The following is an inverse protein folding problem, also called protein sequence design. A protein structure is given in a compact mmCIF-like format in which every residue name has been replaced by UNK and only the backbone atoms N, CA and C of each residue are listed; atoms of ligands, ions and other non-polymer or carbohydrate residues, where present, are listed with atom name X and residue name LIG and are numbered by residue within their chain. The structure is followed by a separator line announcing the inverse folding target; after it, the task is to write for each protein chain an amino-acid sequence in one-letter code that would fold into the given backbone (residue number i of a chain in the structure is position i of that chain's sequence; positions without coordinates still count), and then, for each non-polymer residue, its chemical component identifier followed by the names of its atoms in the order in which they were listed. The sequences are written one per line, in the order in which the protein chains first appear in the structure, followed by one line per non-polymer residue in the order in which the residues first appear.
data_IF_828991668824
#
_entry.id   IF_828991668824
#
_cell.length_a   1.000
_cell.length_b   1.000
_cell.length_c   1.000
_cell.angle_alpha   90.00
_cell.angle_beta   90.00
_cell.angle_gamma   90.00
#
_symmetry.space_group_name_H-M   'P 1'
#
loop_
_entity.id
_entity.type
_entity.pdbx_description
1 polymer ?
#
# COMPACT_ATOMS: atom_id res chain seq x y z
N UNK A 1 -16.16 29.44 -2.16
CA UNK A 1 -16.47 27.94 -1.92
C UNK A 1 -17.47 27.13 -2.62
N UNK A 2 -18.46 27.36 -2.06
CA UNK A 2 -19.41 26.07 -3.08
C UNK A 2 -19.51 25.91 -4.61
N UNK A 3 -18.56 26.56 -5.14
CA UNK A 3 -18.00 25.95 -6.84
C UNK A 3 -16.98 25.85 -7.55
N UNK A 4 -16.19 25.52 -6.26
CA UNK A 4 -14.96 24.99 -5.86
C UNK A 4 -15.48 23.03 -5.68
N UNK A 5 -15.86 22.68 -4.78
CA UNK A 5 -16.66 21.83 -4.68
C UNK A 5 -17.71 20.54 -5.08
N UNK A 6 -18.18 21.36 -6.26
CA UNK A 6 -19.04 20.86 -6.96
C UNK A 6 -18.40 20.16 -8.32
N UNK A 7 -17.82 21.08 -8.87
CA UNK A 7 -16.97 21.40 -10.03
C UNK A 7 -15.60 20.22 -10.18
N UNK A 8 -15.19 20.52 -9.34
CA UNK A 8 -13.97 19.29 -8.89
C UNK A 8 -14.35 18.08 -8.36
N UNK A 9 -15.63 17.72 -7.60
CA UNK A 9 -16.21 16.37 -7.62
C UNK A 9 -16.77 16.31 -8.99
N UNK A 10 -17.27 16.54 -9.67
CA UNK A 10 -17.67 15.82 -10.93
C UNK A 10 -16.62 15.54 -11.73
N UNK A 11 -15.56 16.12 -12.52
CA UNK A 11 -14.37 15.61 -13.17
C UNK A 11 -13.76 14.55 -11.89
N UNK A 12 -13.49 14.05 -10.70
CA UNK A 12 -12.86 13.22 -9.87
C UNK A 12 -13.53 12.09 -9.92
N UNK A 13 -14.81 11.99 -10.53
CA UNK A 13 -16.22 10.85 -10.27
C UNK A 13 -15.75 10.09 -11.65
N UNK A 14 -14.71 10.35 -12.21
CA UNK A 14 -14.59 10.02 -13.88
C UNK A 14 -13.91 8.13 -13.57
N UNK A 15 -14.48 7.64 -13.24
CA UNK A 15 -14.63 6.01 -12.63
C UNK A 15 -13.46 5.54 -14.14
N UNK A 16 -11.99 4.88 -13.75
CA UNK A 16 -11.35 4.30 -14.73
C UNK A 16 -11.60 3.04 -15.02
N UNK A 17 -11.50 2.78 -13.81
CA UNK A 17 -11.65 0.64 -13.48
C UNK A 17 -12.61 0.84 -12.33
N UNK A 18 -13.80 -0.25 -13.14
CA UNK A 18 -14.97 -0.55 -12.10
C UNK A 18 -14.53 -1.69 -11.81
N UNK A 19 -15.14 -2.39 -10.83
CA UNK A 19 -14.95 -3.82 -9.71
C UNK A 19 -13.46 -4.26 -10.13
N UNK A 20 -12.36 -3.33 -9.03
CA UNK A 20 -10.85 -3.43 -9.59
C UNK A 20 -10.47 -4.66 -8.77
N UNK A 21 -10.38 -5.66 -8.96
CA UNK A 21 -9.62 -6.56 -8.46
C UNK A 21 -7.80 -6.93 -8.32
N UNK A 22 -7.31 -6.76 -7.00
CA UNK A 22 -6.23 -7.59 -6.93
C UNK A 22 -5.72 -8.87 -6.30
N UNK A 23 -5.12 -9.57 -7.28
CA UNK A 23 -4.61 -10.63 -6.46
C UNK A 23 -3.17 -11.01 -6.39
N UNK A 24 -2.56 -11.30 -5.37
CA UNK A 24 -1.55 -11.28 -5.22
C UNK A 24 -0.89 -13.21 -4.86
N UNK A 25 0.00 -13.56 -5.89
CA UNK A 25 -0.17 -15.15 -5.85
C UNK A 25 1.52 -15.44 -5.29
N UNK A 26 1.56 -15.72 -4.48
CA UNK A 26 2.98 -15.75 -4.05
C UNK A 26 3.69 -17.07 -3.80
N UNK A 27 4.90 -17.62 -4.60
CA UNK A 27 5.37 -18.52 -4.59
C UNK A 27 5.48 -19.25 -3.50
N UNK A 28 5.45 -20.46 -2.54
CA UNK A 28 5.20 -21.18 -1.49
C UNK A 28 6.95 -21.43 -1.73
N UNK A 29 7.60 -22.26 -2.64
CA UNK A 29 8.74 -22.22 -2.58
C UNK A 29 9.79 -21.46 -2.01
N UNK A 30 9.60 -20.04 -2.53
CA UNK A 30 10.29 -19.26 -1.76
C UNK A 30 9.79 -18.34 -0.84
N UNK A 31 8.64 -17.94 -0.45
CA UNK A 31 7.81 -17.53 0.41
C UNK A 31 7.39 -18.51 1.48
N UNK A 32 8.06 -17.80 3.14
CA UNK A 32 7.38 -18.85 4.11
C UNK A 32 6.12 -18.35 4.78
N UNK A 33 6.29 -17.01 4.48
CA UNK A 33 4.87 -16.39 4.91
C UNK A 33 4.86 -15.04 4.80
N UNK A 34 3.69 -14.32 4.82
CA UNK A 34 3.76 -12.99 4.40
C UNK A 34 2.05 -12.54 5.13
N UNK A 35 2.37 -11.11 5.39
CA UNK A 35 0.98 -10.34 5.76
C UNK A 35 0.65 -8.98 4.82
N UNK A 36 -0.32 -9.07 4.37
CA UNK A 36 -0.92 -7.40 4.01
C UNK A 36 -1.24 -6.56 5.68
N UNK A 37 -0.79 -5.50 5.34
CA UNK A 37 -0.78 -4.13 6.00
C UNK A 37 -1.68 -3.58 5.91
N UNK A 38 -2.40 -3.28 6.71
CA UNK A 38 -3.44 -2.15 6.64
C UNK A 38 -4.72 -2.26 5.87
N UNK A 39 -5.02 -3.19 5.40
CA UNK A 39 -6.03 -3.77 4.24
C UNK A 39 -6.72 -5.44 5.09
N UNK A 40 -6.33 -5.83 5.95
CA UNK A 40 -6.26 -7.39 6.39
C UNK A 40 -8.13 -7.11 6.46
N UNK A 41 -8.99 -6.49 6.39
CA UNK A 41 -10.26 -6.34 6.81
C UNK A 41 -11.24 -6.63 5.47
N UNK A 42 -10.09 -6.20 4.11
CA UNK A 42 -11.05 -6.30 3.16
C UNK A 42 -10.38 -7.38 2.27
N UNK A 43 -9.81 -8.48 2.55
CA UNK A 43 -9.30 -9.65 1.59
C UNK A 43 -10.33 -10.26 1.13
N UNK A 44 -10.06 -10.23 -0.34
CA UNK A 44 -11.37 -11.00 -0.95
C UNK A 44 -10.66 -12.28 -0.80
N UNK A 45 -11.43 -13.46 -1.24
CA UNK A 45 -11.09 -15.16 -1.05
C UNK A 45 -10.21 -15.39 -2.48
N UNK A 46 -9.15 -16.45 -1.99
CA UNK A 46 -8.56 -16.45 -3.62
C UNK A 46 -9.28 -17.13 -4.81
N UNK A 47 -9.97 -17.66 -4.10
CA UNK A 47 -11.31 -18.23 -5.19
C UNK A 47 -12.49 -17.65 -5.99
N UNK A 48 -12.29 -16.69 -5.16
CA UNK A 48 -13.48 -15.28 -5.78
C UNK A 48 -12.62 -14.34 -6.73
N UNK A 49 -11.13 -14.29 -6.67
CA UNK A 49 -10.77 -13.44 -7.81
C UNK A 49 -11.02 -12.91 -8.76
N UNK A 50 -11.49 -14.53 -9.51
CA UNK A 50 -12.07 -14.25 -11.13
C UNK A 50 -13.68 -14.81 -10.83
N UNK A 51 -14.26 -14.59 -10.01
CA UNK A 51 -15.49 -14.25 -10.06
C UNK A 51 -16.08 -13.01 -10.54
N UNK A 52 -16.96 -12.48 -11.10
CA UNK A 52 -17.18 -11.08 -11.87
C UNK A 52 -18.48 -11.24 -10.91
N UNK A 53 -18.89 -11.94 -10.23
CA UNK A 53 -20.43 -11.39 -9.63
C UNK A 53 -20.03 -11.00 -7.82
N UNK A 54 -18.52 -10.84 -7.37
CA UNK A 54 -18.49 -10.23 -6.35
C UNK A 54 -17.78 -8.94 -6.69
N UNK A 55 -18.86 -7.90 -5.78
CA UNK A 55 -18.87 -6.63 -5.78
C UNK A 55 -16.71 -6.48 -5.24
N UNK A 56 -16.65 -5.06 -5.82
CA UNK A 56 -14.81 -4.79 -5.49
C UNK A 56 -14.82 -3.38 -5.30
N UNK A 57 -13.66 -3.11 -5.26
CA UNK A 57 -13.39 -1.49 -5.31
C UNK A 57 -13.40 -0.68 -6.49
N UNK A 58 -14.06 0.83 -6.20
CA UNK A 58 -13.97 1.54 -7.75
C UNK A 58 -12.86 2.48 -7.54
N UNK A 59 -11.87 2.59 -8.88
CA UNK A 59 -11.20 3.02 -8.99
C UNK A 59 -11.16 4.50 -9.64
N UNK A 60 -11.60 5.35 -9.27
CA UNK A 60 -11.51 6.72 -9.70
C UNK A 60 -10.33 7.90 -10.52
N UNK A 61 -10.17 8.60 -11.39
CA UNK A 61 -8.67 9.04 -12.13
C UNK A 61 -8.52 9.65 -10.97
N UNK A 62 -6.65 9.50 -10.85
CA UNK A 62 -6.22 10.26 -9.55
C UNK A 62 -6.19 9.71 -8.15
N UNK A 63 -6.98 8.26 -8.32
CA UNK A 63 -6.62 7.76 -6.96
C UNK A 63 -5.93 6.85 -6.82
N UNK A 64 -4.79 6.84 -5.97
CA UNK A 64 -4.08 5.43 -5.86
C UNK A 64 -4.04 4.76 -4.71
N UNK A 65 -4.45 3.30 -5.16
CA UNK A 65 -4.35 2.60 -3.79
C UNK A 65 -3.05 1.74 -3.60
N UNK A 66 -2.64 1.46 -2.54
CA UNK A 66 -1.40 0.45 -2.33
C UNK A 66 -1.57 -0.48 -1.13
N UNK A 67 -1.67 -1.39 -2.07
CA UNK A 67 -1.31 -2.55 -0.57
C UNK A 67 0.13 -2.86 -0.62
N UNK A 68 0.41 -2.79 1.00
CA UNK A 68 1.90 -3.01 1.50
C UNK A 68 1.45 -4.73 2.27
N UNK A 69 2.93 -5.32 1.34
CA UNK A 69 2.91 -6.55 1.81
C UNK A 69 3.89 -6.84 2.75
N UNK A 70 4.10 -7.36 4.35
CA UNK A 70 5.76 -7.91 4.49
C UNK A 70 6.18 -9.45 4.01
N UNK A 71 6.51 -9.80 3.90
CA UNK A 71 6.99 -11.05 3.30
C UNK A 71 8.46 -11.60 4.29
N UNK A 72 8.29 -12.74 4.45
CA UNK A 72 9.37 -13.64 4.89
C UNK A 72 9.93 -14.86 4.28
N UNK A 73 10.99 -15.29 3.60
CA UNK A 73 11.86 -15.68 2.97
C UNK A 73 12.35 -16.77 2.92
N UNK A 74 12.11 -18.15 2.28
CA UNK A 74 12.89 -19.42 2.97
C UNK A 74 14.12 -18.79 2.70
N UNK A 75 15.28 -19.45 3.63
CA UNK A 75 17.07 -18.83 3.95
C UNK A 75 17.25 -19.58 2.48
N UNK A 76 18.41 -19.03 2.04
CA UNK A 76 19.13 -19.32 0.85
C UNK A 76 18.90 -19.37 -0.54
N UNK A 77 16.88 -19.42 -0.37
CA UNK A 77 16.14 -19.65 -1.78
C UNK A 77 15.95 -18.07 -2.49
N UNK A 78 16.39 -18.45 -4.04
CA UNK A 78 16.09 -17.47 -4.81
C UNK A 78 15.13 -17.75 -6.09
N UNK A 79 14.59 -16.77 -6.50
CA UNK A 79 13.28 -16.61 -7.74
C UNK A 79 12.22 -15.98 -7.61
N UNK A 80 11.07 -15.83 -8.50
CA UNK A 80 10.14 -15.29 -8.12
C UNK A 80 9.46 -15.60 -6.73
N UNK A 81 8.63 -14.64 -6.27
CA UNK A 81 8.15 -13.94 -5.16
C UNK A 81 6.75 -14.25 -5.49
N UNK A 82 6.29 -13.88 -6.02
CA UNK A 82 5.21 -13.66 -6.42
C UNK A 82 4.41 -13.21 -7.51
N UNK A 83 3.40 -13.65 -8.49
CA UNK A 83 2.84 -13.21 -9.51
C UNK A 83 1.45 -12.04 -8.83
N UNK A 84 1.18 -11.10 -9.29
CA UNK A 84 0.49 -9.63 -8.74
C UNK A 84 -0.45 -9.30 -10.14
N UNK A 85 -1.36 -9.95 -9.68
CA UNK A 85 -2.75 -9.85 -11.30
C UNK A 85 -3.63 -8.30 -10.91
N UNK A 86 -3.98 -7.38 -11.51
CA UNK A 86 -5.09 -6.16 -11.39
C UNK A 86 -6.10 -6.78 -12.45
N UNK A 87 -7.51 -7.01 -11.94
CA UNK A 87 -8.67 -7.47 -13.06
C UNK A 87 -9.29 -6.28 -12.79
N UNK A 88 -9.67 -5.47 -13.42
CA UNK A 88 -11.13 -4.87 -13.66
C UNK A 88 -12.31 -4.69 -15.13
N UNK A 89 -12.98 -4.14 -14.83
CA UNK A 89 -14.61 -3.26 -15.82
C UNK A 89 -14.25 -2.39 -16.22
N UNK A 90 -13.77 -2.37 -17.66
CA UNK A 90 -13.69 -0.94 -18.24
C UNK A 90 -14.74 -0.42 -18.69
N UNK A 91 -15.27 1.13 -18.05
CA UNK A 91 -15.86 1.79 -17.41
C UNK A 91 -16.51 2.06 -19.05
N UNK A 92 -16.31 2.09 -20.41
CA UNK A 92 -17.05 2.64 -21.62
C UNK A 92 -17.38 1.43 -22.27
N UNK A 93 -16.93 0.62 -22.12
CA UNK A 93 -17.04 -1.23 -23.21
C UNK A 93 -17.49 -1.84 -22.18
N UNK A 94 -17.29 -2.11 -20.90
CA UNK A 94 -18.53 -2.93 -20.00
C UNK A 94 -16.86 -4.06 -20.26
N UNK A 95 -15.87 -3.81 -20.74
CA UNK A 95 -14.98 -5.25 -21.03
C UNK A 95 -14.23 -5.55 -19.70
N UNK A 96 -13.80 -6.81 -19.45
CA UNK A 96 -13.08 -6.77 -18.43
C UNK A 96 -11.50 -7.60 -18.91
N UNK A 97 -10.58 -6.43 -18.10
CA UNK A 97 -9.15 -6.26 -18.57
C UNK A 97 -8.38 -6.91 -17.17
N UNK A 98 -7.32 -8.21 -17.56
CA UNK A 98 -6.72 -8.79 -16.76
C UNK A 98 -4.89 -7.92 -17.01
N UNK A 99 -4.32 -7.29 -16.20
CA UNK A 99 -2.77 -7.15 -16.21
C UNK A 99 -2.47 -7.86 -15.12
N UNK A 100 -1.10 -8.82 -15.38
CA UNK A 100 -0.12 -9.20 -14.60
C UNK A 100 1.08 -9.44 -15.09
N UNK A 101 1.88 -9.16 -13.49
CA UNK A 101 3.53 -9.08 -13.14
C UNK A 101 3.90 -9.77 -12.51
N UNK A 102 4.96 -10.43 -12.86
CA UNK A 102 6.17 -11.42 -11.99
C UNK A 102 6.90 -10.40 -11.39
N UNK A 103 7.05 -10.71 -9.84
CA UNK A 103 8.14 -10.21 -9.47
C UNK A 103 9.32 -10.97 -9.02
N UNK A 104 10.59 -10.85 -8.94
CA UNK A 104 11.50 -11.80 -8.84
C UNK A 104 12.13 -10.98 -7.60
N UNK A 105 12.97 -12.17 -6.91
CA UNK A 105 13.51 -11.37 -5.31
C UNK A 105 15.09 -10.96 -6.21
N UNK A 106 15.30 -10.59 -7.18
CA UNK A 106 16.72 -9.87 -8.00
C UNK A 106 15.94 -9.02 -7.85
N UNK A 107 14.56 -8.39 -7.82
CA UNK A 107 14.43 -6.81 -8.36
C UNK A 107 13.96 -5.77 -7.30
N UNK A 108 14.21 -6.86 -5.73
CA UNK A 108 14.66 -6.33 -4.49
C UNK A 108 15.46 -5.62 -4.05
N UNK A 109 15.60 -4.36 -3.39
CA UNK A 109 16.32 -3.32 -3.21
C UNK A 109 16.78 -4.48 -1.98
N UNK A 110 18.38 -4.26 -0.90
CA UNK A 110 18.57 -4.92 -0.19
C UNK A 110 18.60 -3.87 0.87
N UNK A 111 18.87 -2.47 0.81
CA UNK A 111 18.89 -1.12 1.57
C UNK A 111 17.74 -0.43 1.44
N UNK A 112 16.75 -0.17 2.55
CA UNK A 112 15.61 0.46 2.51
C UNK A 112 15.61 1.79 2.04
N UNK A 113 16.89 2.48 2.68
CA UNK A 113 16.87 4.14 1.95
C UNK A 113 17.58 3.92 0.45
N UNK A 114 17.97 3.53 -0.51
CA UNK A 114 17.37 2.57 -1.73
C UNK A 114 16.34 2.42 -2.41
N UNK A 115 15.35 2.35 -1.46
CA UNK A 115 13.65 1.72 -1.77
C UNK A 115 13.27 3.27 -2.15
N UNK A 116 12.25 3.18 -3.18
CA UNK A 116 11.72 4.51 -3.32
C UNK A 116 11.23 5.76 -2.45
N UNK A 117 11.35 7.22 -2.64
CA UNK A 117 10.84 7.61 -1.49
C UNK A 117 9.21 7.63 -1.19
N UNK A 118 8.37 7.03 -2.02
CA UNK A 118 7.15 6.26 -1.43
C UNK A 118 7.01 5.35 -1.10
N UNK A 119 7.60 4.26 -1.11
CA UNK A 119 7.99 3.41 -0.98
C UNK A 119 8.20 3.50 1.26
N UNK A 120 9.43 4.10 1.35
CA UNK A 120 9.68 4.66 2.38
C UNK A 120 8.56 5.58 3.53
N UNK A 121 8.00 5.95 2.28
CA UNK A 121 6.86 6.60 3.07
C UNK A 121 5.93 5.68 3.67
N UNK A 122 5.54 4.85 2.45
CA UNK A 122 4.29 3.70 2.76
C UNK A 122 4.66 2.93 4.20
N UNK A 123 5.92 2.53 4.18
CA UNK A 123 6.68 1.55 5.44
C UNK A 123 6.51 2.34 6.94
N UNK A 124 6.21 3.89 6.42
CA UNK A 124 6.43 4.79 7.60
C UNK A 124 5.04 4.83 8.08
N UNK A 125 4.22 5.01 7.26
CA UNK A 125 3.25 5.36 7.63
C UNK A 125 2.43 4.06 8.34
N UNK A 126 2.54 2.57 7.49
CA UNK A 126 2.41 1.46 8.17
C UNK A 126 2.91 1.23 9.45
N UNK A 127 4.45 1.88 9.65
CA UNK A 127 4.53 0.99 11.32
C UNK A 127 4.01 1.95 11.98
N UNK A 128 4.03 3.21 12.22
CA UNK A 128 3.14 4.26 12.56
C UNK A 128 1.34 3.43 13.32
N UNK A 129 1.18 3.76 12.29
CA UNK A 129 0.01 2.69 12.03
C UNK A 129 0.06 1.59 13.64
N UNK A 130 0.79 0.50 13.45
CA UNK A 130 0.68 -0.36 13.97
C UNK A 130 1.46 -0.08 15.63
N UNK A 131 2.13 0.64 15.71
CA UNK A 131 2.62 0.99 17.14
C UNK A 131 1.44 1.84 17.53
N UNK A 132 0.47 2.41 16.84
CA UNK A 132 -0.85 3.52 17.37
C UNK A 132 -1.89 2.66 17.95
N UNK A 133 -1.65 1.15 16.89
CA UNK A 133 -2.67 0.14 17.27
C UNK A 133 -2.21 -0.75 18.41
N UNK A 134 -1.26 -0.57 18.93
CA UNK A 134 -0.51 -1.49 19.77
C UNK A 134 -0.85 -2.73 19.05
N UNK A 135 0.26 -3.25 18.23
CA UNK A 135 0.00 -4.30 17.36
C UNK A 135 1.48 -4.81 17.86
N UNK A 136 0.69 -6.81 18.14
CA UNK A 136 1.99 -7.47 18.24
C UNK A 136 3.31 -7.46 17.42
N UNK A 137 3.14 -6.60 15.52
CA UNK A 137 4.10 -6.26 15.60
C UNK A 137 4.58 -5.47 15.51
N UNK A 138 4.20 -4.26 16.54
CA UNK A 138 5.46 -3.27 16.93
C UNK A 138 5.91 -3.22 17.62
N UNK A 139 6.41 -4.11 18.37
CA UNK A 139 6.92 -4.32 19.98
C UNK A 139 7.88 -3.75 20.29
N UNK A 140 9.16 -4.25 18.69
CA UNK A 140 10.46 -3.71 18.66
C UNK A 140 10.19 -2.06 18.19
N UNK A 141 9.30 -1.91 17.32
CA UNK A 141 9.59 -0.15 17.11
C UNK A 141 8.91 1.02 17.85
N UNK A 142 9.21 2.06 17.26
CA UNK A 142 9.48 2.94 18.14
C UNK A 142 9.05 4.72 17.79
N UNK A 143 8.67 5.61 18.50
CA UNK A 143 7.89 6.65 17.59
C UNK A 143 9.25 7.47 17.06
N UNK A 144 10.28 7.59 17.84
CA UNK A 144 11.39 7.76 17.60
C UNK A 144 12.14 7.53 16.07
N UNK A 145 12.26 6.11 15.90
CA UNK A 145 12.54 5.38 14.86
C UNK A 145 11.55 6.20 13.49
N UNK A 146 10.03 6.46 13.65
CA UNK A 146 9.54 6.54 12.97
C UNK A 146 9.89 8.24 12.30
N UNK A 147 10.11 8.80 13.61
CA UNK A 147 10.38 10.49 13.20
C UNK A 147 11.38 10.51 12.59
N UNK A 148 12.55 9.61 12.23
CA UNK A 148 13.22 9.71 12.28
C UNK A 148 13.40 9.36 10.48
N UNK A 149 12.60 8.58 10.21
CA UNK A 149 12.09 8.12 8.81
C UNK A 149 10.80 9.25 8.08
N UNK A 150 9.90 10.09 8.85
CA UNK A 150 9.18 10.51 8.42
C UNK A 150 9.76 11.83 8.17
N UNK A 151 10.74 12.21 8.98
CA UNK A 151 11.70 13.93 8.34
C UNK A 151 12.38 13.56 7.12
N UNK A 152 13.34 11.89 7.05
CA UNK A 152 13.71 11.62 5.63
C UNK A 152 12.85 12.01 4.63
N UNK A 153 11.51 11.52 4.55
CA UNK A 153 10.72 10.73 3.51
C UNK A 153 10.22 12.83 3.52
N UNK A 154 10.03 13.52 4.02
CA UNK A 154 9.59 14.87 4.30
C UNK A 154 10.79 15.91 3.52
N UNK A 155 11.91 15.32 3.67
CA UNK A 155 12.71 15.87 2.63
C UNK A 155 13.10 15.56 1.38
N UNK A 156 13.09 14.02 1.28
CA UNK A 156 12.97 13.37 -0.11
C UNK A 156 11.56 14.09 -1.40
N UNK A 157 10.59 14.11 -0.40
CA UNK A 157 9.64 14.30 -1.09
C UNK A 157 8.93 16.03 -0.94
N UNK A 158 10.10 16.41 -1.66
CA UNK A 158 9.53 18.29 -1.15
C UNK A 158 8.40 18.82 -1.64
N UNK A 159 7.52 19.50 -1.26
CA UNK A 159 6.47 20.10 -1.67
C UNK A 159 5.21 19.50 -1.41
N UNK A 160 5.59 17.85 -1.09
CA UNK A 160 4.05 16.95 -0.82
C UNK A 160 3.34 17.58 -0.03
N UNK A 161 1.87 18.40 0.27
CA UNK A 161 1.82 18.63 2.03
C UNK A 161 1.11 17.93 2.93
N UNK A 162 0.65 16.24 2.21
CA UNK A 162 0.54 14.95 2.62
C UNK A 162 1.61 14.77 3.70
N UNK A 163 2.31 14.60 3.07
CA UNK A 163 4.13 14.30 3.62
C UNK A 163 4.50 14.87 4.79
N UNK A 164 4.46 16.26 4.27
CA UNK A 164 4.98 17.54 5.56
C UNK A 164 3.90 17.10 6.89
N UNK A 165 2.55 16.86 6.51
CA UNK A 165 1.81 17.10 7.14
C UNK A 165 1.73 15.51 8.46
N UNK A 166 1.85 14.52 7.69
CA UNK A 166 2.48 13.19 8.41
C UNK A 166 3.38 13.25 9.36
N UNK A 167 4.69 13.78 8.53
CA UNK A 167 5.68 14.24 9.83
C UNK A 167 5.09 14.88 10.88
N UNK A 168 4.39 16.09 10.83
CA UNK A 168 3.91 16.55 12.10
C UNK A 168 2.91 15.82 12.63
N UNK A 169 2.35 15.00 12.30
CA UNK A 169 1.76 14.31 13.55
C UNK A 169 2.07 12.81 14.25
N UNK A 170 3.73 12.54 13.53
CA UNK A 170 4.46 11.54 14.00
C UNK A 170 5.21 12.63 15.05
N UNK A 171 5.60 13.55 15.00
CA UNK A 171 6.51 14.30 15.74
C UNK A 171 5.61 14.54 16.94
N UNK A 172 4.46 15.02 16.75
CA UNK A 172 2.91 15.47 18.02
C UNK A 172 3.07 14.04 18.37
N UNK A 173 2.75 13.02 18.48
CA UNK A 173 2.55 11.45 18.75
C UNK A 173 4.15 11.14 19.51
N UNK A 174 4.82 11.55 19.13
CA UNK A 174 6.36 10.96 19.26
C UNK A 174 6.00 12.02 20.92
N UNK A 175 6.09 13.52 21.32
CA UNK A 175 6.00 13.94 22.60
C UNK A 175 4.94 13.72 23.35
N UNK A 176 3.60 13.22 22.79
CA UNK A 176 2.12 12.71 24.19
C UNK A 176 2.95 11.67 24.34
N UNK A 177 3.95 10.23 23.72
CA UNK A 177 4.08 9.20 23.94
C UNK A 177 3.84 8.60 25.30
N UNK A 178 3.29 7.56 25.63
CA UNK A 178 2.80 7.01 26.64
C UNK A 178 3.43 7.15 28.07
N UNK A 179 3.20 7.21 29.02
CA UNK A 179 3.30 6.98 30.27
C UNK A 179 3.92 5.72 30.63
#
# INVERSE_FOLDING_TARGET
ARRVFVENLTGMLQVIAKDAKVQVDFDPNVVSRYRLLGYENRRIADRDFRNDTVDAGEVGAGHTVTALYEIKFHEGVQGRIATVSLRYQDPDTGEVQEISREFDRSELTTVFEQASPRFQLNAAVAEYAEILRESYWAQDSSLEQVKVLAQRVKGLLAGDPDVAEFAGLVDRAERIGPD
#
